data_IF_614805130246
#
_entry.id   IF_614805130246
#
_cell.length_a   1.000
_cell.length_b   1.000
_cell.length_c   1.000
_cell.angle_alpha   90.00
_cell.angle_beta   90.00
_cell.angle_gamma   90.00
#
_symmetry.space_group_name_H-M   'P 1'
#
loop_
_entity.id
_entity.type
_entity.pdbx_description
1 polymer ?
#
# COMPACT_ATOMS: atom_id res chain seq x y z
N UNK A 1 6.90 45.44 -55.90
CA UNK A 1 6.29 43.67 -55.53
C UNK A 1 7.63 43.59 -55.22
N UNK A 2 8.50 43.27 -54.08
CA UNK A 2 8.05 42.06 -53.42
C UNK A 2 8.11 40.97 -52.97
N UNK A 3 9.24 40.39 -53.36
CA UNK A 3 9.88 39.42 -51.66
C UNK A 3 10.45 37.81 -52.81
N UNK A 4 11.78 37.51 -51.90
CA UNK A 4 11.90 37.54 -50.87
C UNK A 4 12.95 36.51 -50.83
N UNK A 5 14.00 36.73 -49.96
CA UNK A 5 15.90 36.54 -49.30
C UNK A 5 16.16 35.35 -49.07
N UNK A 6 16.99 34.75 -49.14
CA UNK A 6 18.15 33.61 -48.29
C UNK A 6 17.43 32.30 -48.30
N UNK A 7 18.31 31.34 -48.96
CA UNK A 7 19.74 30.95 -47.70
C UNK A 7 20.52 29.80 -48.15
N UNK A 8 21.86 30.53 -47.94
CA UNK A 8 23.15 29.83 -47.33
C UNK A 8 23.47 28.32 -48.22
N UNK A 9 24.53 28.04 -49.04
CA UNK A 9 25.67 27.61 -48.45
C UNK A 9 26.19 27.04 -47.69
N UNK A 10 26.40 25.65 -47.97
CA UNK A 10 26.98 24.72 -46.59
C UNK A 10 26.82 23.57 -47.04
N UNK A 11 27.33 22.92 -47.75
CA UNK A 11 27.95 21.75 -47.50
C UNK A 11 28.76 20.71 -46.21
N UNK A 12 27.99 19.67 -45.80
CA UNK A 12 28.45 19.29 -44.43
C UNK A 12 29.29 17.91 -44.89
N UNK A 13 30.70 18.40 -45.20
CA UNK A 13 31.50 17.73 -45.66
C UNK A 13 32.45 17.21 -44.27
N UNK A 14 32.42 15.73 -43.69
CA UNK A 14 33.37 15.74 -42.91
C UNK A 14 34.82 14.74 -43.45
N UNK A 15 35.51 14.73 -43.44
CA UNK A 15 36.98 13.89 -43.49
C UNK A 15 37.25 12.96 -42.49
N UNK A 16 36.77 11.85 -42.64
CA UNK A 16 37.48 10.88 -41.81
C UNK A 16 38.32 9.85 -42.80
N UNK A 17 39.19 8.96 -41.70
CA UNK A 17 40.18 8.24 -41.79
C UNK A 17 39.63 6.93 -41.85
N UNK A 18 39.46 6.21 -43.31
CA UNK A 18 38.97 5.23 -44.06
C UNK A 18 40.68 4.52 -44.34
N UNK A 19 41.10 3.96 -43.55
CA UNK A 19 42.16 2.44 -43.99
C UNK A 19 43.33 3.73 -44.62
N UNK A 20 43.66 4.29 -44.03
CA UNK A 20 45.25 5.03 -43.91
C UNK A 20 45.11 6.00 -44.91
N UNK A 21 43.54 6.24 -45.88
CA UNK A 21 43.58 7.65 -46.17
C UNK A 21 42.33 8.32 -46.22
N UNK A 22 42.34 10.08 -46.40
CA UNK A 22 41.52 11.04 -45.89
C UNK A 22 40.43 11.03 -47.00
N UNK A 23 39.41 10.33 -47.16
CA UNK A 23 37.88 10.18 -48.31
C UNK A 23 36.74 12.02 -47.42
N UNK A 24 36.36 12.49 -48.10
CA UNK A 24 35.63 13.48 -47.92
C UNK A 24 34.57 13.06 -47.96
N UNK A 25 33.40 12.26 -46.98
CA UNK A 25 31.87 11.64 -47.04
C UNK A 25 30.47 12.54 -46.71
N UNK A 26 29.95 12.66 -47.80
CA UNK A 26 28.67 14.06 -47.20
C UNK A 26 27.86 13.23 -46.51
N UNK A 27 27.70 13.33 -45.83
CA UNK A 27 26.68 12.72 -44.66
C UNK A 27 25.37 13.41 -44.49
N UNK A 28 24.35 12.93 -44.91
CA UNK A 28 22.86 13.56 -44.90
C UNK A 28 22.39 14.41 -43.75
N UNK A 29 21.57 15.68 -44.10
CA UNK A 29 21.21 16.42 -43.04
C UNK A 29 20.27 15.44 -42.07
N UNK A 30 19.64 14.81 -42.57
CA UNK A 30 18.16 14.08 -42.25
C UNK A 30 18.29 12.46 -42.16
N UNK A 31 18.91 11.43 -40.83
CA UNK A 31 18.74 10.20 -41.17
C UNK A 31 17.28 10.25 -41.43
N UNK A 32 17.26 9.40 -42.31
CA UNK A 32 15.85 8.83 -42.29
C UNK A 32 15.46 7.91 -41.92
N UNK A 33 14.43 8.33 -40.55
CA UNK A 33 13.98 7.54 -39.45
C UNK A 33 13.90 5.96 -39.96
N UNK A 34 14.86 5.11 -38.83
CA UNK A 34 14.97 3.80 -39.48
C UNK A 34 13.57 3.30 -38.18
N UNK A 35 13.05 3.43 -37.51
CA UNK A 35 12.03 3.17 -37.18
C UNK A 35 11.24 3.93 -37.94
N UNK A 36 10.15 2.58 -38.40
CA UNK A 36 8.86 2.83 -39.20
C UNK A 36 8.08 3.86 -38.42
N UNK A 37 7.36 4.92 -38.87
CA UNK A 37 6.33 5.64 -38.06
C UNK A 37 5.24 4.64 -37.60
N UNK A 38 4.99 4.42 -36.64
CA UNK A 38 4.27 3.91 -35.93
C UNK A 38 2.55 4.37 -35.97
N UNK A 39 2.10 3.69 -36.61
CA UNK A 39 0.34 4.54 -36.40
C UNK A 39 -0.18 3.97 -35.26
N UNK A 40 0.69 3.49 -34.25
CA UNK A 40 -0.15 2.82 -33.36
C UNK A 40 -0.08 4.58 -32.09
N UNK A 41 -1.67 4.74 -32.13
CA UNK A 41 -2.06 5.31 -30.86
C UNK A 41 -1.46 4.78 -29.62
N UNK A 42 -0.83 5.67 -29.01
CA UNK A 42 -0.71 5.58 -27.53
C UNK A 42 -1.67 5.04 -26.37
N UNK A 43 -2.73 5.04 -26.93
CA UNK A 43 -3.81 5.00 -26.34
C UNK A 43 -3.99 2.94 -26.38
N UNK A 44 -4.09 2.60 -27.67
CA UNK A 44 -4.07 0.97 -28.18
C UNK A 44 -2.54 0.31 -27.87
N UNK A 45 -1.29 0.98 -27.51
CA UNK A 45 -0.31 0.39 -27.19
C UNK A 45 -0.71 0.40 -25.82
N UNK A 46 -1.27 0.84 -24.49
CA UNK A 46 -1.80 1.08 -23.19
C UNK A 46 -2.92 -0.26 -23.02
N UNK A 47 -3.88 0.12 -23.89
CA UNK A 47 -5.10 -1.31 -23.68
C UNK A 47 -4.48 -2.62 -24.03
N UNK A 48 -3.48 -2.66 -25.07
CA UNK A 48 -2.26 -4.04 -25.09
C UNK A 48 -1.47 -4.57 -23.76
N UNK A 49 -0.66 -3.20 -22.83
CA UNK A 49 -0.29 -3.52 -22.02
C UNK A 49 -1.15 -3.81 -20.24
N UNK A 50 -2.29 -3.38 -20.51
CA UNK A 50 -3.46 -3.83 -19.79
C UNK A 50 -3.63 -5.28 -19.45
N UNK A 51 -3.43 -5.64 -18.03
CA UNK A 51 -3.63 -7.06 -18.19
C UNK A 51 -5.46 -7.19 -17.27
N UNK A 52 -6.31 -7.00 -18.09
CA UNK A 52 -7.20 -7.18 -17.25
C UNK A 52 -7.66 -8.56 -16.62
N UNK A 53 -7.07 -9.31 -16.97
CA UNK A 53 -7.68 -10.65 -16.73
C UNK A 53 -6.37 -11.08 -15.06
N UNK A 54 -5.74 -10.30 -15.07
CA UNK A 54 -4.77 -10.31 -13.85
C UNK A 54 -5.21 -9.41 -12.76
N UNK A 55 -5.87 -8.17 -12.59
CA UNK A 55 -6.66 -7.18 -12.43
C UNK A 55 -8.32 -7.56 -11.87
N UNK A 56 -9.11 -8.89 -12.43
CA UNK A 56 -10.08 -9.39 -12.11
C UNK A 56 -9.64 -10.50 -11.01
N UNK A 57 -8.54 -11.15 -11.58
CA UNK A 57 -8.47 -12.15 -10.47
C UNK A 57 -7.97 -11.53 -8.94
N UNK A 58 -6.86 -10.67 -9.25
CA UNK A 58 -6.46 -9.56 -8.29
C UNK A 58 -7.86 -8.84 -7.15
N UNK A 59 -8.99 -8.58 -7.98
CA UNK A 59 -9.96 -7.80 -6.91
C UNK A 59 -11.01 -9.26 -6.64
N UNK A 60 -11.41 -10.50 -7.46
CA UNK A 60 -11.27 -11.44 -6.92
C UNK A 60 -10.85 -11.59 -5.62
N UNK A 61 -9.69 -12.08 -5.51
CA UNK A 61 -9.14 -12.37 -4.37
C UNK A 61 -8.77 -11.55 -2.96
N UNK A 62 -9.02 -10.33 -3.11
CA UNK A 62 -9.11 -9.08 -2.12
C UNK A 62 -10.89 -9.43 -1.79
N UNK A 63 -12.00 -9.51 -2.86
CA UNK A 63 -13.51 -9.89 -2.25
C UNK A 63 -13.30 -11.47 -0.93
N UNK A 64 -12.57 -12.18 -1.94
CA UNK A 64 -12.03 -13.68 -0.78
C UNK A 64 -11.63 -13.42 -0.13
N UNK A 65 -10.54 -12.38 0.27
CA UNK A 65 -9.66 -12.64 1.33
C UNK A 65 -10.82 -11.52 2.87
N UNK A 66 -11.20 -10.43 1.75
CA UNK A 66 -12.32 -9.89 2.95
C UNK A 66 -13.68 -10.80 3.65
N UNK A 67 -14.31 -12.01 2.81
CA UNK A 67 -15.40 -12.50 3.05
C UNK A 67 -15.03 -13.79 3.98
N UNK A 68 -14.12 -14.49 3.09
CA UNK A 68 -13.92 -16.10 3.46
C UNK A 68 -13.33 -15.99 5.02
N UNK A 69 -12.39 -15.43 5.11
CA UNK A 69 -11.56 -15.47 6.61
C UNK A 69 -12.20 -14.75 7.33
N UNK A 70 -12.91 -14.39 7.15
CA UNK A 70 -13.52 -13.24 8.66
C UNK A 70 -14.91 -14.56 8.90
N UNK A 71 -15.40 -14.83 7.92
CA UNK A 71 -16.80 -16.03 7.98
C UNK A 71 -15.98 -17.08 8.67
N UNK A 72 -15.01 -17.86 8.71
CA UNK A 72 -13.97 -18.73 9.10
C UNK A 72 -13.87 -18.65 10.32
N UNK A 73 -13.23 -17.05 11.10
CA UNK A 73 -13.14 -16.99 12.17
C UNK A 73 -13.81 -16.86 13.19
N UNK A 74 -15.65 -16.14 12.40
CA UNK A 74 -16.44 -16.07 13.41
C UNK A 74 -17.23 -17.43 13.20
N UNK A 75 -17.33 -18.54 12.63
CA UNK A 75 -17.49 -19.68 12.81
C UNK A 75 -17.09 -20.23 13.61
N UNK A 76 -15.31 -20.15 14.01
CA UNK A 76 -14.50 -21.14 15.28
C UNK A 76 -15.31 -20.24 15.89
N UNK A 77 -15.21 -18.98 16.29
CA UNK A 77 -15.75 -18.40 17.31
C UNK A 77 -17.20 -18.60 18.01
N UNK A 78 -18.00 -18.89 17.16
CA UNK A 78 -19.40 -19.36 17.66
C UNK A 78 -19.77 -20.94 17.97
N UNK A 79 -18.85 -21.49 17.08
CA UNK A 79 -19.31 -22.83 17.05
C UNK A 79 -17.93 -23.85 18.11
N UNK A 80 -17.29 -23.21 18.15
CA UNK A 80 -15.68 -23.93 19.22
C UNK A 80 -15.06 -23.15 19.64
N UNK A 81 -16.06 -22.63 20.46
CA UNK A 81 -15.79 -20.52 21.46
C UNK A 81 -14.61 -21.56 23.11
N UNK A 82 -14.96 -22.86 23.01
CA UNK A 82 -14.30 -23.25 23.99
C UNK A 82 -12.67 -23.80 23.65
N UNK A 83 -12.63 -24.22 22.85
CA UNK A 83 -11.22 -24.18 22.13
C UNK A 83 -10.34 -23.29 21.61
N UNK A 84 -11.02 -22.26 21.51
CA UNK A 84 -10.50 -21.20 20.89
C UNK A 84 -10.28 -20.05 22.01
N UNK A 85 -11.19 -20.00 23.03
CA UNK A 85 -10.44 -19.75 24.32
C UNK A 85 -9.38 -20.43 24.94
N UNK A 86 -9.26 -21.49 24.78
CA UNK A 86 -7.92 -22.20 25.32
C UNK A 86 -6.71 -22.09 24.76
N UNK A 87 -6.54 -21.57 23.24
CA UNK A 87 -5.77 -21.21 22.39
C UNK A 87 -5.20 -19.82 22.70
N UNK A 88 -6.42 -19.15 22.50
CA UNK A 88 -6.11 -17.73 22.84
C UNK A 88 -6.00 -17.19 24.43
N UNK A 89 -5.92 -17.72 25.63
CA UNK A 89 -5.23 -17.90 26.81
C UNK A 89 -3.88 -18.45 26.82
N UNK A 90 -3.57 -18.90 25.79
CA UNK A 90 -2.08 -19.30 25.71
C UNK A 90 -0.91 -17.99 25.79
N UNK A 91 -1.84 -16.85 25.30
CA UNK A 91 -1.42 -15.80 25.08
C UNK A 91 -1.61 -14.29 26.23
N UNK A 92 -1.04 -13.58 26.87
CA UNK A 92 -1.59 -12.46 27.22
C UNK A 92 -2.00 -11.45 26.94
N UNK A 93 -3.14 -10.94 27.31
CA UNK A 93 -3.87 -9.48 26.81
C UNK A 93 -3.31 -8.53 25.85
N UNK A 94 -1.98 -8.57 26.38
CA UNK A 94 -1.23 -7.92 25.67
C UNK A 94 -0.62 -7.86 24.07
N UNK A 95 -0.22 -9.60 24.62
CA UNK A 95 -0.25 -10.59 23.84
C UNK A 95 -0.43 -10.40 22.64
N UNK A 96 -1.97 -10.41 22.69
CA UNK A 96 -2.91 -10.71 21.87
C UNK A 96 -3.49 -9.31 21.22
N UNK A 97 -3.40 -7.98 21.50
CA UNK A 97 -3.03 -6.72 21.13
C UNK A 97 -2.24 -6.68 20.36
N UNK A 98 -0.93 -7.23 20.26
CA UNK A 98 0.48 -6.71 20.02
C UNK A 98 0.64 -7.53 18.54
N UNK A 99 -0.36 -8.72 18.46
CA UNK A 99 -0.74 -10.03 17.68
C UNK A 99 -1.52 -8.96 16.75
N UNK A 100 -2.94 -8.24 17.16
CA UNK A 100 -3.61 -7.89 16.01
C UNK A 100 -3.40 -6.73 15.31
N UNK A 101 -2.48 -5.89 16.42
CA UNK A 101 -1.67 -4.59 15.92
C UNK A 101 -0.94 -4.72 14.38
N UNK A 102 -0.06 -5.98 14.62
CA UNK A 102 1.17 -6.45 13.91
C UNK A 102 0.22 -6.56 13.17
N UNK A 103 -0.53 -7.75 12.65
CA UNK A 103 -1.45 -8.01 11.38
C UNK A 103 -1.91 -7.08 10.75
N UNK A 104 -2.64 -5.96 11.37
CA UNK A 104 -3.31 -4.93 10.35
C UNK A 104 -2.48 -3.76 10.35
N UNK A 105 -1.61 -3.63 10.63
CA UNK A 105 -0.20 -2.71 10.31
C UNK A 105 0.22 -3.21 9.14
N UNK A 106 0.39 -4.74 9.17
CA UNK A 106 1.18 -5.24 7.72
C UNK A 106 0.08 -5.59 6.70
N UNK A 107 -1.22 -5.74 6.66
CA UNK A 107 -2.27 -5.28 5.64
C UNK A 107 -2.17 -3.97 5.59
N UNK A 108 -2.43 -2.97 5.80
CA UNK A 108 -2.01 -1.71 5.34
C UNK A 108 -1.23 -0.80 5.14
N UNK A 109 0.63 -1.56 5.69
CA UNK A 109 1.68 -1.15 5.01
C UNK A 109 2.02 -1.66 3.70
N UNK A 110 1.18 -3.43 3.76
CA UNK A 110 0.45 -3.64 1.82
C UNK A 110 0.20 -2.70 1.04
N UNK A 111 -0.81 -2.76 1.86
CA UNK A 111 -2.09 -1.47 0.70
C UNK A 111 -0.86 -0.18 0.26
N UNK A 112 -0.89 0.26 1.25
CA UNK A 112 0.32 1.49 1.00
C UNK A 112 1.78 1.08 0.09
N UNK A 113 2.45 0.14 0.30
CA UNK A 113 3.34 -0.10 -0.55
C UNK A 113 2.63 -0.64 -1.99
N UNK A 114 1.44 -1.39 -2.20
CA UNK A 114 0.81 -1.92 -3.32
C UNK A 114 0.65 -0.63 -4.25
N UNK A 115 0.18 0.58 -3.26
CA UNK A 115 -0.17 2.09 -4.37
C UNK A 115 1.59 2.65 -4.49
N UNK A 116 2.59 3.06 -3.79
CA UNK A 116 3.80 3.66 -4.09
C UNK A 116 4.64 2.80 -4.95
N UNK A 117 4.57 1.68 -5.21
CA UNK A 117 5.69 0.51 -5.54
C UNK A 117 4.24 -0.39 -6.84
N UNK A 118 3.13 -0.09 -7.83
CA UNK A 118 2.71 -0.27 -8.42
C UNK A 118 2.86 -1.54 -9.57
N UNK A 119 4.13 -1.40 -9.44
CA UNK A 119 4.87 -2.44 -10.65
C UNK A 119 5.54 -3.66 -10.60
N UNK A 120 5.19 -4.00 -9.20
CA UNK A 120 5.49 -5.25 -8.36
C UNK A 120 4.25 -5.81 -7.56
N UNK A 121 4.24 -7.64 -8.00
CA UNK A 121 2.92 -8.02 -7.30
C UNK A 121 3.64 -8.59 -5.57
N UNK A 122 4.57 -8.15 -5.04
CA UNK A 122 4.84 -8.38 -3.83
C UNK A 122 4.23 -7.67 -2.92
N UNK A 123 3.84 -6.26 -2.91
CA UNK A 123 3.11 -5.66 -2.29
C UNK A 123 1.52 -6.06 -1.83
N UNK A 124 1.60 -6.43 -3.52
CA UNK A 124 -0.10 -6.90 -3.73
C UNK A 124 -0.45 -8.12 -3.13
N UNK A 125 0.43 -9.15 -2.87
CA UNK A 125 0.56 -10.26 -2.56
C UNK A 125 0.34 -10.25 -0.58
N UNK A 126 1.08 -9.33 -0.59
CA UNK A 126 1.43 -8.96 1.12
C UNK A 126 0.10 -8.64 1.82
N UNK A 127 -0.53 -7.31 0.95
CA UNK A 127 -1.88 -7.10 1.53
C UNK A 127 -3.02 -8.16 1.24
N UNK A 128 -3.19 -8.98 0.26
CA UNK A 128 -4.31 -10.31 0.51
C UNK A 128 -3.66 -10.98 1.70
N UNK A 129 -2.82 -11.32 1.47
CA UNK A 129 -2.58 -12.34 3.38
C UNK A 129 -2.39 -11.46 3.60
N UNK A 130 -2.03 -10.14 4.07
CA UNK A 130 -2.39 -9.63 6.34
C UNK A 130 -3.53 -9.17 5.53
N UNK A 131 -4.27 -8.71 5.10
CA UNK A 131 -6.07 -8.35 4.94
C UNK A 131 -7.01 -10.07 5.30
N UNK A 132 -6.45 -11.37 4.60
CA UNK A 132 -7.29 -12.46 5.07
C UNK A 132 -6.67 -12.65 6.44
N UNK A 133 -5.34 -12.69 6.79
CA UNK A 133 -4.96 -12.84 8.43
C UNK A 133 -6.24 -11.62 9.37
N UNK A 134 -5.92 -10.49 8.82
CA UNK A 134 -6.79 -9.01 9.64
C UNK A 134 -7.91 -9.87 9.94
N UNK A 135 -8.49 -10.14 8.41
CA UNK A 135 -10.18 -10.47 8.74
C UNK A 135 -10.17 -12.01 9.52
N UNK A 136 -9.71 -12.43 9.33
CA UNK A 136 -9.74 -13.85 10.26
C UNK A 136 -9.60 -13.27 11.82
N UNK A 137 -8.32 -12.95 12.20
CA UNK A 137 -8.44 -12.52 13.64
C UNK A 137 -9.86 -11.31 13.67
N UNK A 138 -10.35 -10.71 13.19
CA UNK A 138 -11.60 -9.40 13.08
C UNK A 138 -12.39 -11.04 13.29
N UNK A 139 -12.67 -11.46 12.69
CA UNK A 139 -13.85 -12.83 12.49
C UNK A 139 -13.41 -13.63 13.88
N UNK A 140 -12.54 -13.87 14.33
CA UNK A 140 -12.55 -14.65 15.71
C UNK A 140 -12.44 -13.76 16.94
N UNK A 141 -12.48 -12.55 16.82
CA UNK A 141 -12.56 -11.21 18.04
C UNK A 141 -14.26 -10.97 17.82
N UNK A 142 -15.07 -11.58 17.08
CA UNK A 142 -16.19 -10.47 16.33
C UNK A 142 -16.41 -8.98 16.17
N UNK A 143 -15.36 -8.81 15.86
CA UNK A 143 -14.86 -7.01 15.46
C UNK A 143 -16.43 -6.83 14.69
N UNK A 144 -16.49 -5.58 15.59
CA UNK A 144 -18.21 -4.64 15.56
C UNK A 144 -17.48 -3.43 16.13
N UNK A 145 -18.11 -2.09 15.62
CA UNK A 145 -17.51 -1.07 16.23
C UNK A 145 -18.31 -0.83 17.62
N UNK A 146 -19.85 -1.53 17.75
CA UNK A 146 -20.34 -1.86 19.36
C UNK A 146 -20.20 -2.91 19.97
N UNK A 147 -18.91 -3.98 20.04
CA UNK A 147 -18.58 -4.86 20.13
C UNK A 147 -18.71 -4.93 21.91
N UNK A 148 -18.82 -4.18 22.46
CA UNK A 148 -18.60 -4.69 23.81
C UNK A 148 -19.53 -4.90 24.42
N UNK A 149 -20.77 -5.62 23.96
CA UNK A 149 -21.56 -6.41 24.25
C UNK A 149 -22.18 -7.76 23.10
N UNK A 150 -21.25 -7.52 22.54
CA UNK A 150 -21.30 -8.47 21.41
C UNK A 150 -20.56 -9.49 21.52
N UNK A 151 -19.14 -9.54 22.11
CA UNK A 151 -18.01 -10.42 22.58
C UNK A 151 -18.64 -11.16 23.76
N UNK A 152 -19.11 -10.49 24.70
CA UNK A 152 -19.55 -11.17 25.90
C UNK A 152 -20.86 -12.15 25.98
N UNK A 153 -21.55 -12.07 24.78
CA UNK A 153 -22.60 -12.65 24.60
C UNK A 153 -22.02 -14.63 24.00
N UNK A 154 -20.96 -14.47 23.03
CA UNK A 154 -20.31 -15.57 22.76
C UNK A 154 -19.08 -15.66 23.74
N UNK A 155 -18.36 -15.05 24.53
CA UNK A 155 -17.29 -15.73 25.24
C UNK A 155 -17.37 -15.64 26.42
N UNK A 156 -18.49 -15.12 27.15
CA UNK A 156 -18.94 -15.07 28.81
C UNK A 156 -17.69 -14.10 29.30
N UNK A 157 -17.45 -15.14 30.31
CA UNK A 157 -16.06 -14.15 31.57
C UNK A 157 -15.05 -14.60 30.47
N UNK A 158 -14.75 -14.76 29.28
CA UNK A 158 -13.31 -14.89 28.56
C UNK A 158 -13.39 -13.63 27.12
N UNK A 159 -14.69 -12.68 27.03
CA UNK A 159 -14.71 -11.84 26.81
C UNK A 159 -13.16 -10.64 26.24
N UNK A 160 -12.75 -10.48 27.41
CA UNK A 160 -11.62 -9.65 27.54
C UNK A 160 -10.05 -9.76 26.17
N UNK A 161 -10.32 -11.30 26.31
CA UNK A 161 -9.39 -12.08 25.17
C UNK A 161 -9.84 -11.45 23.94
N UNK A 162 -11.09 -11.38 23.19
CA UNK A 162 -11.13 -11.35 21.99
C UNK A 162 -11.33 -9.75 21.76
N UNK A 163 -11.95 -8.58 23.17
CA UNK A 163 -11.87 -7.41 23.14
C UNK A 163 -10.13 -7.04 23.23
N UNK A 164 -9.45 -7.65 23.60
CA UNK A 164 -8.11 -7.09 23.72
C UNK A 164 -7.57 -7.69 22.43
N UNK A 165 -8.13 -8.44 21.58
CA UNK A 165 -7.61 -8.50 19.73
C UNK A 165 -8.38 -7.55 19.26
N UNK A 166 -9.38 -7.70 19.76
CA UNK A 166 -10.18 -5.73 18.85
C UNK A 166 -9.57 -4.74 19.08
N UNK A 167 -9.15 -4.55 20.21
CA UNK A 167 -8.39 -3.23 20.41
C UNK A 167 -7.11 -2.64 19.62
N UNK A 168 -6.12 -3.88 19.61
CA UNK A 168 -5.38 -3.76 18.35
C UNK A 168 -5.93 -3.29 16.98
N UNK A 169 -6.42 -4.43 16.26
CA UNK A 169 -7.25 -3.43 15.50
C UNK A 169 -7.48 -2.30 14.94
N UNK A 170 -8.52 -1.73 15.79
CA UNK A 170 -9.32 -0.48 16.20
C UNK A 170 -7.75 0.59 16.64
N UNK A 171 -7.08 0.30 17.07
CA UNK A 171 -5.46 1.05 17.51
C UNK A 171 -4.96 1.50 16.05
N UNK A 172 -4.55 0.12 15.30
CA UNK A 172 -3.99 0.66 14.11
C UNK A 172 -4.87 1.56 13.02
N UNK A 173 -6.25 0.89 12.86
CA UNK A 173 -7.20 1.57 12.08
C UNK A 173 -6.92 3.09 12.59
N UNK A 174 -7.38 3.31 13.70
CA UNK A 174 -7.46 5.11 14.41
C UNK A 174 -6.00 5.54 13.81
N UNK A 175 -4.56 5.23 14.53
CA UNK A 175 -3.52 5.73 13.74
C UNK A 175 -3.62 5.91 12.17
N UNK A 176 -3.93 5.21 11.82
CA UNK A 176 -3.85 4.93 9.96
C UNK A 176 -4.78 6.85 10.14
N UNK A 177 -6.04 6.80 10.60
CA UNK A 177 -6.58 8.18 10.61
C UNK A 177 -6.30 9.20 10.86
N UNK A 178 -5.38 9.23 12.27
CA UNK A 178 -4.87 10.00 12.62
C UNK A 178 -3.36 10.95 11.43
N UNK A 179 -2.63 9.60 11.26
CA UNK A 179 -1.43 10.05 10.22
C UNK A 179 -1.76 10.59 9.10
N UNK A 180 -3.57 10.41 8.37
CA UNK A 180 -3.54 10.59 7.29
C UNK A 180 -4.53 12.27 7.70
N UNK A 181 -4.91 12.53 8.86
CA UNK A 181 -5.19 14.09 9.25
C UNK A 181 -3.50 14.89 9.24
N UNK A 182 -2.81 14.06 9.89
CA UNK A 182 -1.44 15.06 10.16
C UNK A 182 -0.48 14.97 8.87
N UNK A 183 -0.86 14.19 8.08
CA UNK A 183 0.09 14.21 6.49
C UNK A 183 -0.84 15.03 5.82
N UNK A 184 -2.05 15.31 5.50
CA UNK A 184 -2.68 16.42 4.94
C UNK A 184 -2.27 17.47 5.89
N UNK A 185 -2.36 18.08 6.81
CA UNK A 185 -2.36 19.03 7.61
C UNK A 185 -0.66 19.55 7.26
N UNK A 186 -0.15 19.00 7.08
CA UNK A 186 1.35 18.92 6.57
C UNK A 186 1.33 19.79 5.36
N UNK A 187 0.97 19.02 4.33
CA UNK A 187 0.41 19.11 3.15
C UNK A 187 0.56 20.55 2.96
N UNK A 188 -1.05 21.23 3.39
CA UNK A 188 -1.87 22.39 3.50
C UNK A 188 -0.63 23.54 4.33
N UNK A 189 -0.41 23.20 5.93
CA UNK A 189 0.88 24.26 6.54
C UNK A 189 2.18 24.53 5.85
N UNK A 190 3.03 23.38 5.06
CA UNK A 190 4.11 23.88 5.19
C UNK A 190 4.02 23.84 3.56
N UNK A 191 4.60 25.25 3.40
CA UNK A 191 5.47 25.47 2.15
C UNK A 191 6.33 24.76 1.58
N UNK A 192 6.61 24.42 0.25
CA UNK A 192 7.49 23.81 -0.32
C UNK A 192 8.66 24.06 -0.67
N UNK A 193 9.00 24.85 -0.38
CA UNK A 193 10.56 25.65 -0.20
C UNK A 193 10.84 25.63 1.93
N UNK A 194 10.08 25.41 2.12
CA UNK A 194 10.47 25.27 3.59
C UNK A 194 11.23 23.80 3.69
N UNK A 195 13.05 23.66 4.81
CA UNK A 195 13.17 22.90 5.40
C UNK A 195 12.30 21.57 6.02
N UNK A 196 11.18 22.34 6.35
CA UNK A 196 10.04 21.41 7.11
C UNK A 196 9.43 20.26 6.06
N UNK A 197 9.39 20.44 4.66
CA UNK A 197 8.43 19.96 3.40
C UNK A 197 9.31 18.17 3.40
N UNK A 198 10.62 18.04 4.10
CA UNK A 198 11.36 16.93 4.11
C UNK A 198 10.50 15.61 4.89
N UNK A 199 9.59 16.32 6.12
CA UNK A 199 8.38 15.08 6.67
C UNK A 199 7.57 15.47 5.50
N UNK A 200 6.92 15.48 4.29
CA UNK A 200 5.76 15.00 3.23
C UNK A 200 6.58 13.99 1.92
N UNK A 201 7.99 14.02 2.50
CA UNK A 201 8.78 13.34 1.41
C UNK A 201 8.89 11.71 1.68
N UNK A 202 8.20 10.77 0.56
CA UNK A 202 8.30 9.40 0.84
C UNK A 202 8.47 8.44 1.60
N UNK A 203 10.32 8.65 2.04
CA UNK A 203 10.93 7.75 3.27
C UNK A 203 10.33 8.39 4.74
N UNK A 204 10.63 9.62 4.87
CA UNK A 204 10.35 10.54 5.94
C UNK A 204 8.50 10.53 6.68
N UNK A 205 7.81 10.95 5.47
CA UNK A 205 6.41 10.38 5.60
C UNK A 205 5.71 8.86 5.57
N UNK A 206 6.43 7.84 5.25
CA UNK A 206 6.42 6.63 5.64
C UNK A 206 7.16 6.55 7.70
N UNK A 207 7.96 6.90 8.00
CA UNK A 207 8.12 6.33 9.16
C UNK A 207 7.47 7.17 10.17
N UNK A 208 7.05 8.78 9.74
CA UNK A 208 6.15 9.27 10.60
C UNK A 208 4.79 8.39 10.93
N UNK A 209 4.28 8.00 9.53
CA UNK A 209 3.48 6.57 9.66
C UNK A 209 3.34 5.72 11.02
N UNK A 210 4.95 4.94 11.35
CA UNK A 210 5.33 3.79 11.70
C UNK A 210 5.41 4.84 13.50
N UNK A 211 6.00 5.81 13.28
CA UNK A 211 6.01 6.59 14.77
C UNK A 211 4.02 6.61 15.35
N UNK A 212 3.52 6.82 14.44
CA UNK A 212 2.18 7.18 15.15
C UNK A 212 1.24 5.97 15.25
N UNK A 213 1.59 4.89 14.75
CA UNK A 213 1.30 3.56 14.87
C UNK A 213 2.05 3.19 15.98
N UNK A 214 3.37 3.05 15.94
CA UNK A 214 3.84 3.08 17.01
C UNK A 214 3.18 3.34 18.97
N UNK A 215 2.90 4.76 18.63
CA UNK A 215 2.53 5.30 19.72
C UNK A 215 0.87 5.08 19.77
N UNK A 216 0.52 4.96 19.29
CA UNK A 216 -1.12 4.72 19.36
C UNK A 216 -1.11 2.84 19.71
N UNK A 217 0.04 2.27 19.52
CA UNK A 217 0.03 1.15 20.12
C UNK A 217 0.70 1.00 21.94
N UNK A 218 1.55 1.76 21.86
CA UNK A 218 2.02 2.30 22.82
C UNK A 218 0.65 2.87 23.98
N UNK A 219 0.02 3.64 23.95
CA UNK A 219 -1.06 4.30 24.20
C UNK A 219 -1.79 2.87 24.86
N UNK A 220 -2.12 2.21 23.83
CA UNK A 220 -3.35 0.98 24.55
C UNK A 220 -2.34 -0.32 25.13
N UNK A 221 -1.06 -0.26 24.95
CA UNK A 221 -0.08 -1.56 25.77
C UNK A 221 -0.37 -0.78 27.33
N UNK A 222 -0.16 0.75 27.73
CA UNK A 222 0.15 1.16 28.95
C UNK A 222 -0.34 2.26 29.24
N UNK A 223 -1.28 2.55 28.82
CA UNK A 223 -1.89 4.15 28.66
C UNK A 223 -3.50 3.25 29.72
N UNK A 224 -3.63 2.19 30.02
CA UNK A 224 -4.78 1.91 30.85
C UNK A 224 -6.17 1.31 29.79
N UNK A 225 -5.94 1.68 28.52
CA UNK A 225 -7.29 0.91 27.94
C UNK A 225 -7.49 -0.48 27.81
N UNK A 226 -5.98 -1.18 27.88
CA UNK A 226 -6.76 -2.76 28.66
C UNK A 226 -7.87 -3.43 29.36
N UNK A 227 -7.57 -2.36 30.72
CA UNK A 227 -8.33 -2.03 31.67
C UNK A 227 -9.71 -2.35 31.75
N UNK A 228 -9.77 -1.14 30.70
CA UNK A 228 -11.52 -0.82 30.69
C UNK A 228 -12.35 -2.18 29.49
N UNK A 229 -11.35 -3.05 29.07
CA UNK A 229 -11.75 -4.19 28.08
C UNK A 229 -12.31 -5.73 28.96
#
# INVERSE_FOLDING_TARGET
MAGSAQSTDGSNEVAEIVDGRLEEVDVSKHPTPSIPESDLSLADLERRRSHPAQWIAYVAAVLVAIIAPYWVGRTLAVQRTAWLVAHMSAFDTRGLVFVSWTVTLVALTGLGMAVVESQTWLWRIVFVVGLAAEQFIAGLSLLKFDFWYSTYVVYGKAAYLANATNLGIIAAGFAVAVYAVVWVGLLVAIRKDSPLNVLTRSWASFILFFAIEAIALLVVLFGGLLTTV
#
